data_IF_925316931345
#
_entry.id   IF_925316931345
#
_cell.length_a   1.000
_cell.length_b   1.000
_cell.length_c   1.000
_cell.angle_alpha   90.00
_cell.angle_beta   90.00
_cell.angle_gamma   90.00
#
_symmetry.space_group_name_H-M   'P 1'
#
loop_
_entity.id
_entity.type
_entity.pdbx_description
1 polymer ?
#
# COMPACT_ATOMS: atom_id res chain seq x y z
N UNK A 1 12.05 -15.68 35.93
CA UNK A 1 13.56 -16.40 35.46
C UNK A 1 13.55 -16.55 34.35
N UNK A 2 13.26 -17.56 33.79
CA UNK A 2 14.00 -18.33 32.43
C UNK A 2 13.14 -17.37 31.54
N UNK A 3 12.02 -16.24 31.32
CA UNK A 3 11.75 -15.63 30.57
C UNK A 3 12.69 -14.45 30.32
N UNK A 4 13.43 -13.88 31.65
CA UNK A 4 14.02 -12.90 31.84
C UNK A 4 15.42 -13.00 31.42
N UNK A 5 15.94 -14.40 31.59
CA UNK A 5 17.20 -15.23 30.92
C UNK A 5 17.23 -14.86 29.46
N UNK A 6 16.15 -14.91 28.78
CA UNK A 6 15.76 -15.35 27.47
C UNK A 6 15.54 -14.03 26.95
N UNK A 7 15.46 -12.55 27.96
CA UNK A 7 15.04 -11.01 27.10
C UNK A 7 16.73 -11.12 27.20
N UNK A 8 17.50 -10.85 28.21
CA UNK A 8 18.67 -10.73 28.58
C UNK A 8 19.54 -10.92 27.58
N UNK A 9 19.68 -12.35 26.72
CA UNK A 9 20.57 -13.12 26.27
C UNK A 9 20.21 -12.67 24.72
N UNK A 10 19.10 -12.45 24.40
CA UNK A 10 18.57 -11.58 22.78
C UNK A 10 19.32 -10.36 22.95
N UNK A 11 18.84 -9.41 24.02
CA UNK A 11 19.42 -8.20 24.24
C UNK A 11 21.00 -8.55 23.70
N UNK A 12 21.71 -8.85 25.10
CA UNK A 12 23.36 -9.08 24.34
C UNK A 12 23.45 -9.81 22.96
N UNK A 13 22.75 -10.89 22.33
CA UNK A 13 23.30 -11.11 20.96
C UNK A 13 23.09 -9.74 19.68
N UNK A 14 21.90 -8.95 20.08
CA UNK A 14 21.64 -7.79 19.29
C UNK A 14 22.94 -6.78 19.16
N UNK A 15 23.06 -7.01 20.60
CA UNK A 15 24.29 -5.44 20.53
C UNK A 15 25.68 -6.21 19.82
N UNK A 16 25.99 -7.56 19.97
CA UNK A 16 27.04 -8.23 19.37
C UNK A 16 26.80 -8.27 18.02
N UNK A 17 26.06 -8.22 17.40
CA UNK A 17 25.27 -8.20 16.05
C UNK A 17 25.71 -6.80 15.72
N UNK A 18 24.77 -5.88 16.17
CA UNK A 18 24.94 -4.30 15.86
C UNK A 18 26.74 -3.71 15.18
N UNK A 19 27.51 -4.65 16.53
CA UNK A 19 28.69 -3.81 16.70
C UNK A 19 29.42 -4.63 15.50
N UNK A 20 29.38 -6.00 14.98
CA UNK A 20 29.82 -7.00 13.82
C UNK A 20 29.69 -6.22 12.31
N UNK A 21 28.40 -5.63 12.44
CA UNK A 21 28.23 -5.27 11.29
C UNK A 21 28.29 -3.62 10.63
N UNK A 22 28.37 -2.88 12.02
CA UNK A 22 29.13 -1.85 12.40
C UNK A 22 30.81 -1.73 12.13
N UNK A 23 31.31 -2.48 12.27
CA UNK A 23 33.08 -2.69 11.97
C UNK A 23 32.81 -3.31 10.08
N UNK A 24 32.40 -4.52 10.14
CA UNK A 24 32.35 -4.60 8.69
C UNK A 24 31.76 -3.98 7.84
N UNK A 25 30.87 -2.68 7.54
CA UNK A 25 30.35 -1.90 6.51
C UNK A 25 30.30 -0.56 7.52
N UNK A 26 30.74 -0.41 8.51
CA UNK A 26 31.04 1.41 8.90
C UNK A 26 29.99 1.57 9.27
N UNK A 27 29.75 2.56 10.23
CA UNK A 27 28.40 3.28 11.12
C UNK A 27 28.42 4.43 9.63
N UNK A 28 26.83 4.44 9.81
CA UNK A 28 25.84 5.27 9.02
C UNK A 28 25.61 6.53 9.49
N UNK A 29 26.17 7.81 9.15
CA UNK A 29 26.23 9.00 9.35
C UNK A 29 24.71 9.62 8.73
N UNK A 30 24.11 10.90 9.40
CA UNK A 30 23.30 11.68 8.86
C UNK A 30 23.85 12.93 8.68
N UNK A 31 23.77 13.46 7.53
CA UNK A 31 24.16 15.34 7.19
C UNK A 31 22.76 15.64 6.01
N UNK A 32 22.69 16.84 7.01
CA UNK A 32 21.36 17.49 6.34
C UNK A 32 21.09 17.69 4.56
N UNK A 33 22.41 18.62 4.15
CA UNK A 33 22.43 18.73 2.91
C UNK A 33 22.92 17.47 2.13
N UNK A 34 23.74 16.29 2.47
CA UNK A 34 23.93 15.37 1.54
C UNK A 34 23.10 14.81 0.41
N UNK A 35 23.56 15.16 -0.79
CA UNK A 35 22.89 14.72 -1.84
C UNK A 35 23.18 13.55 -2.39
N UNK A 36 24.92 12.86 -1.92
CA UNK A 36 25.48 11.95 -2.73
C UNK A 36 26.04 11.74 -4.40
N UNK A 37 25.57 10.55 -5.25
CA UNK A 37 25.34 10.76 -6.08
C UNK A 37 24.34 10.43 -6.56
N UNK A 38 23.45 10.75 -6.96
CA UNK A 38 22.11 11.38 -7.14
C UNK A 38 21.58 11.62 -8.37
N UNK A 39 21.47 11.37 -9.38
CA UNK A 39 20.80 11.67 -10.38
C UNK A 39 19.45 12.11 -10.47
N UNK A 40 18.19 12.97 -10.64
CA UNK A 40 17.14 13.29 -10.86
C UNK A 40 16.65 13.70 -12.16
N UNK A 41 15.71 12.54 -12.50
CA UNK A 41 14.65 12.69 -13.59
C UNK A 41 13.46 13.07 -13.53
N UNK A 42 12.96 14.80 -14.27
CA UNK A 42 11.17 14.74 -13.66
C UNK A 42 10.92 14.98 -15.14
N UNK A 43 9.08 14.62 -14.30
CA UNK A 43 8.44 14.40 -15.82
C UNK A 43 8.32 15.62 -16.05
N UNK A 44 8.19 15.69 -17.73
CA UNK A 44 8.73 17.16 -18.28
C UNK A 44 6.64 17.59 -18.59
N UNK A 45 6.09 16.90 -18.70
CA UNK A 45 4.42 17.28 -19.26
C UNK A 45 3.89 16.26 -18.31
N UNK A 46 2.79 17.30 -17.72
CA UNK A 46 1.66 17.07 -16.63
C UNK A 46 0.62 16.03 -16.67
N UNK A 47 0.72 15.11 -16.91
CA UNK A 47 -0.12 14.02 -17.68
C UNK A 47 -0.43 13.44 -16.13
N UNK A 48 0.53 13.31 -14.88
CA UNK A 48 0.54 12.66 -13.36
C UNK A 48 0.73 13.67 -12.72
N UNK A 49 -0.48 14.65 -12.32
CA UNK A 49 -0.64 15.98 -11.45
C UNK A 49 -1.54 15.37 -10.09
N UNK A 50 -0.38 15.98 -8.93
CA UNK A 50 -0.69 15.92 -7.73
C UNK A 50 -1.09 17.76 -7.07
N UNK A 51 -1.55 17.64 -6.23
CA UNK A 51 -2.34 18.87 -5.42
C UNK A 51 -1.13 19.53 -4.62
N UNK A 52 -0.19 18.11 -4.07
CA UNK A 52 0.82 18.83 -3.06
C UNK A 52 2.19 18.65 -3.72
N UNK A 53 2.52 18.51 -4.70
CA UNK A 53 3.46 18.12 -5.61
C UNK A 53 3.66 18.34 -7.09
N UNK A 54 3.87 19.45 -7.43
CA UNK A 54 4.05 20.29 -8.92
C UNK A 54 4.80 19.02 -9.87
N UNK A 55 5.57 18.36 -9.84
CA UNK A 55 6.11 17.23 -10.74
C UNK A 55 6.44 15.80 -9.64
N UNK A 56 6.28 14.38 -10.47
CA UNK A 56 7.21 13.41 -10.18
C UNK A 56 8.58 13.07 -10.51
N UNK A 57 9.41 12.94 -10.02
CA UNK A 57 10.71 12.62 -10.54
C UNK A 57 11.00 10.98 -10.09
N UNK A 58 12.21 10.34 -10.76
CA UNK A 58 12.91 9.19 -9.88
C UNK A 58 14.04 9.52 -9.66
N UNK A 59 14.81 9.42 -9.00
CA UNK A 59 16.21 9.23 -7.74
C UNK A 59 17.11 7.83 -8.66
N UNK A 60 17.84 8.50 -8.86
CA UNK A 60 18.98 7.11 -9.69
C UNK A 60 20.22 7.25 -9.28
N UNK A 61 20.45 6.66 -7.78
CA UNK A 61 21.63 5.99 -7.47
C UNK A 61 22.55 5.61 -7.74
N UNK A 62 24.19 5.81 -8.17
CA UNK A 62 24.78 4.85 -8.27
C UNK A 62 25.46 4.26 -7.25
N UNK A 63 25.96 3.43 -7.00
CA UNK A 63 27.17 2.49 -6.43
C UNK A 63 26.64 2.60 -5.14
N UNK A 64 25.03 2.39 -4.88
CA UNK A 64 24.44 3.13 -3.87
C UNK A 64 24.43 1.73 -2.97
N UNK A 65 23.38 1.85 -1.52
CA UNK A 65 22.87 0.97 -1.14
C UNK A 65 21.72 0.75 -0.42
N UNK A 66 20.55 0.00 -0.34
CA UNK A 66 19.43 0.13 0.46
C UNK A 66 19.73 -0.35 1.67
N UNK A 67 18.91 -0.31 2.79
CA UNK A 67 19.03 -1.02 3.92
C UNK A 67 17.46 -0.72 4.65
N UNK A 68 16.91 -1.93 4.80
CA UNK A 68 15.76 -1.80 5.22
C UNK A 68 15.27 -3.02 6.33
N UNK A 69 14.76 -2.72 7.20
CA UNK A 69 14.26 -3.16 8.50
C UNK A 69 12.78 -3.94 8.31
N UNK A 70 11.73 -3.42 7.22
CA UNK A 70 10.43 -3.45 7.37
C UNK A 70 10.28 -2.86 5.74
N UNK A 71 8.93 -2.60 5.80
CA UNK A 71 8.49 -1.94 4.47
C UNK A 71 8.61 -0.69 5.08
N UNK A 72 7.97 -0.47 6.49
CA UNK A 72 7.73 1.03 6.38
C UNK A 72 9.20 1.98 6.41
N UNK A 73 10.62 1.37 6.41
CA UNK A 73 11.83 1.90 6.67
C UNK A 73 12.86 1.50 5.43
N UNK A 74 13.20 2.36 4.36
CA UNK A 74 14.04 2.09 3.85
C UNK A 74 15.20 3.42 3.76
N UNK A 75 16.28 2.85 4.30
CA UNK A 75 17.24 3.99 3.52
C UNK A 75 18.27 3.89 2.63
N UNK A 76 18.09 5.18 1.69
CA UNK A 76 19.25 4.99 0.46
C UNK A 76 20.32 5.62 1.31
N UNK A 77 21.92 4.57 0.96
CA UNK A 77 22.81 5.26 1.55
C UNK A 77 23.80 4.99 0.52
N UNK A 78 24.89 6.23 0.34
CA UNK A 78 25.77 6.60 -0.35
C UNK A 78 27.27 7.14 0.74
N UNK A 79 28.29 6.13 0.68
CA UNK A 79 29.75 6.75 1.18
C UNK A 79 29.44 6.72 2.81
N UNK A 80 28.31 5.42 3.10
CA UNK A 80 28.41 5.57 4.81
C UNK A 80 27.07 6.80 5.27
N UNK A 81 27.07 7.99 4.41
CA UNK A 81 25.63 8.40 4.22
C UNK A 81 24.43 7.76 3.92
N UNK A 82 23.14 8.78 5.29
CA UNK A 82 21.99 8.76 4.47
C UNK A 82 21.12 9.66 3.60
N UNK A 83 20.74 9.33 2.64
CA UNK A 83 20.07 10.46 1.74
C UNK A 83 18.92 10.51 2.26
N UNK A 84 18.68 11.60 2.69
CA UNK A 84 17.67 11.94 3.76
C UNK A 84 16.36 12.35 2.85
N UNK A 85 16.49 13.10 1.29
CA UNK A 85 15.61 13.22 0.56
C UNK A 85 15.06 12.19 0.01
N UNK A 86 15.67 11.22 -0.15
CA UNK A 86 15.39 9.49 -0.93
C UNK A 86 14.42 8.32 0.35
N UNK A 87 15.36 8.55 1.40
CA UNK A 87 15.00 7.77 2.04
C UNK A 87 14.02 8.06 2.79
N UNK A 88 13.43 6.76 3.25
CA UNK A 88 11.92 6.52 3.98
C UNK A 88 11.69 6.23 5.46
N UNK A 89 11.60 7.15 6.24
CA UNK A 89 11.59 7.12 7.48
C UNK A 89 9.62 7.15 8.65
N UNK A 90 9.20 6.26 8.64
CA UNK A 90 7.95 6.08 9.15
C UNK A 90 8.48 5.41 10.65
N UNK A 91 7.95 6.45 11.27
CA UNK A 91 7.37 5.60 13.19
C UNK A 91 6.29 5.90 13.49
N UNK A 92 5.10 5.37 13.88
CA UNK A 92 4.10 5.01 14.44
C UNK A 92 3.26 5.73 13.30
N UNK A 93 3.07 5.66 11.76
CA UNK A 93 2.33 5.98 11.09
C UNK A 93 2.69 7.42 10.54
N UNK A 94 3.84 7.89 11.41
CA UNK A 94 4.45 9.60 10.81
C UNK A 94 5.48 9.05 9.61
N UNK A 95 5.90 10.04 8.98
CA UNK A 95 6.96 10.37 7.79
C UNK A 95 7.66 11.24 9.45
N UNK A 96 9.06 10.89 9.35
CA UNK A 96 9.64 11.79 10.12
C UNK A 96 11.02 11.31 9.32
N UNK A 97 12.30 12.64 10.12
CA UNK A 97 13.64 12.97 9.46
C UNK A 97 14.20 11.40 9.14
N UNK A 98 14.86 11.27 8.33
CA UNK A 98 15.92 9.97 8.42
C UNK A 98 17.44 10.24 9.48
N UNK A 99 17.45 11.34 10.20
CA UNK A 99 18.06 10.98 11.17
C UNK A 99 17.76 10.26 12.35
N UNK A 100 16.35 10.03 12.17
CA UNK A 100 15.80 8.62 13.42
C UNK A 100 15.55 7.36 12.66
N UNK A 101 16.12 7.34 11.96
CA UNK A 101 16.20 6.03 10.66
C UNK A 101 16.84 5.14 11.65
N UNK A 102 16.38 3.84 11.67
CA UNK A 102 17.19 2.61 12.26
C UNK A 102 18.71 2.46 12.16
N UNK A 103 18.93 3.01 11.17
CA UNK A 103 20.01 2.54 10.14
C UNK A 103 21.44 3.57 10.50
N UNK A 104 20.66 4.82 11.60
CA UNK A 104 21.44 5.78 12.65
C UNK A 104 22.13 5.08 13.54
N UNK A 105 20.63 4.38 14.47
CA UNK A 105 21.53 3.66 15.20
C UNK A 105 21.94 2.53 15.19
N UNK A 106 21.74 1.62 14.24
CA UNK A 106 22.30 0.45 14.28
C UNK A 106 22.99 -0.25 12.87
N UNK A 107 23.46 0.83 12.42
CA UNK A 107 24.11 0.45 11.00
C UNK A 107 23.44 -0.08 10.24
N UNK A 108 23.91 -1.24 9.32
CA UNK A 108 22.89 -1.73 8.78
C UNK A 108 23.77 -3.42 8.97
N UNK A 109 22.61 -3.87 9.96
CA UNK A 109 22.55 -5.11 10.59
C UNK A 109 22.32 -6.40 10.03
N UNK A 110 22.52 -6.33 8.26
CA UNK A 110 22.39 -7.99 7.49
C UNK A 110 23.97 -7.90 6.60
N UNK A 111 23.66 -9.06 6.10
CA UNK A 111 24.66 -8.95 5.17
C UNK A 111 24.40 -8.49 3.76
N UNK A 112 25.69 -7.71 3.26
CA UNK A 112 25.79 -7.09 2.24
C UNK A 112 25.06 -8.02 0.77
N UNK A 113 24.03 -8.01 -0.21
CA UNK A 113 24.30 -8.39 -1.50
C UNK A 113 24.60 -7.40 -2.29
N UNK A 114 25.50 -8.02 -3.41
CA UNK A 114 26.07 -7.00 -4.62
C UNK A 114 25.21 -7.67 -5.56
N UNK A 115 24.38 -6.70 -6.63
CA UNK A 115 23.77 -6.43 -7.64
C UNK A 115 24.49 -5.68 -8.88
N UNK A 116 25.41 -6.88 -10.10
CA UNK A 116 25.59 -5.84 -11.20
C UNK A 116 24.03 -5.41 -11.97
N UNK A 117 23.84 -4.49 -12.31
CA UNK A 117 22.62 -3.68 -12.94
C UNK A 117 22.10 -2.61 -12.51
N UNK A 118 21.02 -2.61 -13.22
CA UNK A 118 19.68 -1.55 -12.72
C UNK A 118 18.53 -2.14 -11.79
N UNK A 119 18.71 -1.79 -10.24
CA UNK A 119 17.39 -1.87 -9.25
C UNK A 119 16.60 -0.83 -9.21
N UNK A 120 14.92 -1.15 -9.35
CA UNK A 120 13.78 -0.44 -8.93
C UNK A 120 13.46 -1.02 -8.05
N UNK A 121 13.62 0.05 -7.00
CA UNK A 121 13.04 0.17 -5.39
C UNK A 121 11.75 0.51 -5.56
N UNK A 122 10.71 -0.46 -4.99
CA UNK A 122 9.62 -0.83 -4.93
C UNK A 122 8.90 -0.36 -2.99
N UNK A 123 10.19 -0.55 -2.03
CA UNK A 123 10.15 -0.29 -1.01
C UNK A 123 9.89 0.46 -0.55
N UNK A 124 8.92 1.19 -0.05
CA UNK A 124 8.40 2.67 0.30
C UNK A 124 7.56 2.37 0.80
N UNK A 125 6.62 3.12 2.52
CA UNK A 125 6.08 2.95 2.81
C UNK A 125 5.40 1.38 3.21
N UNK A 126 3.95 1.21 3.50
CA UNK A 126 3.18 -0.05 3.73
C UNK A 126 3.50 -0.57 2.03
N UNK A 127 4.06 -0.35 1.42
CA UNK A 127 4.73 -1.17 -0.01
C UNK A 127 3.98 -2.54 -0.30
N UNK A 128 2.73 -2.65 0.06
CA UNK A 128 1.71 -3.41 -0.79
C UNK A 128 2.38 -5.13 -0.18
N UNK A 129 2.75 -5.73 0.36
CA UNK A 129 3.62 -6.72 0.95
C UNK A 129 2.35 -7.56 0.71
N UNK A 130 1.06 -7.99 1.10
CA UNK A 130 0.04 -8.67 1.51
C UNK A 130 -1.36 -7.19 1.18
N UNK A 131 -1.10 -6.35 1.74
CA UNK A 131 -2.35 -5.48 1.57
C UNK A 131 -2.64 -5.04 0.08
N UNK A 132 -3.62 -5.36 -0.38
CA UNK A 132 -4.35 -4.90 -1.78
C UNK A 132 -4.16 -3.67 -2.19
N UNK A 133 -5.09 -2.81 -0.84
CA UNK A 133 -4.92 -1.13 -0.85
C UNK A 133 -3.43 -0.79 -1.64
N UNK A 134 -2.59 -1.00 -1.17
CA UNK A 134 -1.38 -0.12 -1.37
C UNK A 134 -0.61 -1.04 -2.06
N UNK A 135 -0.72 -2.24 -2.44
CA UNK A 135 -0.46 -2.49 -3.75
C UNK A 135 -0.90 -1.67 -5.20
N UNK A 136 -1.88 -1.39 -5.61
CA UNK A 136 -2.84 -0.76 -6.15
C UNK A 136 -2.71 0.34 -5.81
N UNK A 137 -2.81 1.22 -5.04
CA UNK A 137 -2.57 3.02 -4.85
C UNK A 137 -0.95 3.31 -4.75
N UNK A 138 -0.03 2.57 -4.24
CA UNK A 138 1.41 3.12 -3.86
C UNK A 138 2.33 2.37 -4.63
N UNK A 139 2.34 1.13 -4.85
CA UNK A 139 3.12 0.20 -6.00
C UNK A 139 2.95 0.37 -7.12
N UNK A 140 1.78 0.09 -7.96
CA UNK A 140 1.29 0.07 -9.54
C UNK A 140 1.60 1.55 -9.63
N UNK A 141 1.44 2.95 -9.38
CA UNK A 141 1.57 4.02 -9.93
C UNK A 141 3.26 4.00 -9.59
N UNK A 142 4.09 3.61 -8.69
CA UNK A 142 4.96 3.83 -8.59
C UNK A 142 6.01 3.36 -10.20
N UNK A 143 5.61 2.46 -10.50
CA UNK A 143 5.90 1.28 -11.55
C UNK A 143 5.15 2.35 -13.10
N UNK A 144 4.39 3.08 -12.77
CA UNK A 144 4.22 3.92 -13.90
C UNK A 144 4.91 5.76 -13.96
N UNK A 145 4.68 6.14 -12.81
CA UNK A 145 5.56 6.86 -12.40
C UNK A 145 7.17 6.72 -13.32
N UNK A 146 7.81 5.38 -13.01
CA UNK A 146 9.46 5.13 -13.47
C UNK A 146 8.69 4.98 -15.03
N UNK A 147 8.06 4.35 -15.35
CA UNK A 147 7.39 4.21 -17.08
C UNK A 147 7.62 5.44 -17.81
N UNK A 148 7.21 6.37 -17.33
CA UNK A 148 6.66 7.69 -17.73
C UNK A 148 8.42 8.55 -17.71
N UNK A 149 8.97 7.89 -17.01
CA UNK A 149 10.59 8.94 -17.33
C UNK A 149 11.65 7.85 -17.54
N UNK A 150 11.33 6.54 -17.90
CA UNK A 150 12.47 5.57 -18.37
C UNK A 150 11.81 4.06 -18.76
N UNK A 151 12.48 3.67 -19.85
CA UNK A 151 12.20 2.42 -20.50
C UNK A 151 12.34 1.53 -19.06
N UNK A 152 11.33 0.72 -18.74
CA UNK A 152 11.38 -0.49 -18.26
C UNK A 152 12.08 -1.67 -18.41
N UNK A 153 12.43 -1.84 -19.25
CA UNK A 153 13.87 -2.56 -20.04
C UNK A 153 15.14 -2.66 -19.64
N UNK A 154 15.68 -0.98 -18.98
CA UNK A 154 16.48 -1.21 -18.15
C UNK A 154 16.73 -1.25 -17.33
N UNK A 155 15.74 -1.82 -16.54
CA UNK A 155 15.54 -2.38 -15.32
C UNK A 155 15.92 -4.01 -15.41
N UNK A 156 16.62 -4.43 -14.18
CA UNK A 156 17.23 -5.78 -14.37
C UNK A 156 16.52 -6.17 -12.65
N UNK A 157 15.85 -5.33 -11.64
CA UNK A 157 15.32 -6.14 -10.95
C UNK A 157 14.35 -5.46 -10.38
N UNK A 158 13.63 -5.94 -9.55
CA UNK A 158 12.44 -5.41 -9.01
C UNK A 158 12.71 -6.11 -7.54
N UNK A 159 13.34 -4.79 -6.28
CA UNK A 159 13.48 -4.90 -5.29
C UNK A 159 11.94 -4.50 -4.57
N UNK A 160 11.62 -5.75 -4.20
CA UNK A 160 9.87 -5.73 -3.14
C UNK A 160 10.04 -7.18 -2.42
N UNK A 161 8.83 -7.30 -1.60
CA UNK A 161 8.72 -8.38 -0.98
C UNK A 161 8.03 -9.61 -1.71
N UNK A 162 8.41 -10.89 -1.53
CA UNK A 162 7.51 -11.78 -2.30
C UNK A 162 5.77 -11.60 -2.93
N UNK A 163 5.96 -11.95 -4.36
CA UNK A 163 4.38 -11.54 -4.97
C UNK A 163 3.77 -12.45 -4.30
N UNK A 164 2.63 -11.89 -4.32
CA UNK A 164 1.24 -12.47 -3.91
C UNK A 164 0.78 -13.05 -5.23
N UNK A 165 -0.60 -13.75 -5.38
CA UNK A 165 -0.76 -14.31 -6.70
C UNK A 165 -1.66 -12.95 -7.57
N UNK A 166 -2.13 -12.21 -6.62
CA UNK A 166 -3.13 -10.99 -7.70
C UNK A 166 -2.09 -9.83 -7.95
N UNK A 167 -0.30 -9.99 -7.28
CA UNK A 167 0.79 -8.84 -7.86
C UNK A 167 0.63 -9.23 -9.04
N UNK A 168 1.09 -10.96 -9.26
CA UNK A 168 1.64 -11.56 -10.50
C UNK A 168 0.95 -11.17 -11.73
N UNK A 169 -0.54 -11.55 -11.43
CA UNK A 169 -1.64 -10.86 -12.42
C UNK A 169 -1.61 -9.78 -12.83
N UNK A 170 -1.45 -9.06 -11.79
CA UNK A 170 -1.69 -7.22 -12.08
C UNK A 170 -0.30 -6.93 -13.27
N UNK A 171 1.06 -7.34 -12.91
CA UNK A 171 1.77 -7.16 -13.48
C UNK A 171 1.41 -7.89 -14.39
N UNK A 172 1.53 -9.16 -14.64
CA UNK A 172 1.32 -9.86 -16.17
C UNK A 172 0.39 -9.24 -17.25
N UNK A 173 -0.76 -8.71 -16.72
CA UNK A 173 -1.92 -7.76 -17.04
C UNK A 173 -0.93 -6.64 -17.66
N UNK A 174 -0.04 -5.94 -17.15
CA UNK A 174 0.53 -4.86 -17.67
C UNK A 174 1.56 -4.91 -18.74
N UNK A 175 1.85 -5.84 -19.18
CA UNK A 175 2.90 -6.46 -20.03
C UNK A 175 4.47 -6.57 -19.11
N UNK A 176 4.21 -6.17 -17.72
CA UNK A 176 5.40 -6.40 -17.42
C UNK A 176 5.63 -7.96 -16.76
N UNK A 177 6.67 -8.92 -17.86
CA UNK A 177 6.70 -9.93 -17.93
C UNK A 177 8.59 -10.22 -17.61
N UNK A 178 9.08 -11.24 -17.30
CA UNK A 178 10.24 -11.71 -17.41
C UNK A 178 11.24 -11.01 -16.80
N UNK A 179 10.97 -10.44 -15.07
CA UNK A 179 11.30 -9.71 -14.53
C UNK A 179 11.88 -10.29 -13.32
N UNK A 180 13.28 -10.13 -12.78
CA UNK A 180 13.87 -10.46 -11.56
C UNK A 180 13.31 -10.24 -10.04
N UNK A 181 12.74 -10.71 -8.92
CA UNK A 181 12.55 -9.84 -8.21
C UNK A 181 13.64 -10.28 -6.86
N UNK A 182 14.18 -9.28 -6.40
CA UNK A 182 14.58 -9.61 -5.32
C UNK A 182 13.87 -9.32 -4.02
N UNK A 183 13.76 -10.11 -3.11
CA UNK A 183 13.08 -10.40 -1.86
C UNK A 183 13.35 -9.43 -0.82
N UNK A 184 12.35 -8.37 -0.49
CA UNK A 184 13.12 -7.08 0.36
C UNK A 184 13.18 -8.19 2.11
N UNK A 185 12.65 -8.54 2.31
CA UNK A 185 12.53 -9.21 3.64
C UNK A 185 13.36 -10.62 3.53
N UNK A 186 14.16 -10.97 2.70
CA UNK A 186 15.42 -11.58 2.45
C UNK A 186 16.33 -11.04 2.46
N UNK A 187 16.83 -10.00 1.49
CA UNK A 187 18.07 -9.29 1.48
C UNK A 187 17.88 -7.70 1.59
N UNK A 188 17.71 -7.40 2.89
CA UNK A 188 17.73 -6.00 3.46
C UNK A 188 18.52 -5.43 3.43
N UNK A 189 19.49 -5.86 2.93
CA UNK A 189 20.90 -4.96 3.06
C UNK A 189 21.49 -5.55 1.43
N UNK A 190 21.42 -4.47 0.34
CA UNK A 190 21.71 -4.99 -1.19
C UNK A 190 22.60 -3.37 -1.45
N UNK A 191 23.48 -4.03 -2.01
CA UNK A 191 23.99 -2.63 -3.01
C UNK A 191 24.17 -2.87 -4.60
N UNK A 192 23.82 -2.39 -5.66
CA UNK A 192 23.64 -2.35 -6.93
C UNK A 192 24.35 -1.28 -7.64
N UNK A 193 24.86 -1.37 -8.83
CA UNK A 193 25.10 -0.53 -9.65
C UNK A 193 24.31 0.60 -9.80
N UNK A 194 23.04 0.64 -10.39
CA UNK A 194 21.90 1.77 -10.46
C UNK A 194 20.88 1.30 -9.34
N UNK A 195 20.49 2.07 -8.83
CA UNK A 195 18.95 1.75 -7.63
C UNK A 195 18.43 3.35 -8.38
N UNK A 196 17.37 2.78 -8.75
CA UNK A 196 16.11 3.49 -9.01
C UNK A 196 14.78 3.76 -8.04
N UNK A 197 14.60 5.26 -8.04
CA UNK A 197 13.65 5.56 -6.97
C UNK A 197 12.44 6.35 -7.35
N UNK A 198 11.55 5.32 -7.64
CA UNK A 198 10.44 6.58 -8.31
C UNK A 198 9.48 7.27 -6.63
N UNK A 199 9.14 8.72 -7.13
CA UNK A 199 8.45 8.94 -6.22
C UNK A 199 7.19 8.25 -5.17
N UNK A 200 6.65 8.87 -4.11
CA UNK A 200 5.49 7.90 -3.71
C UNK A 200 4.56 9.07 -4.29
N UNK A 201 3.48 8.04 -4.97
CA UNK A 201 2.39 8.72 -5.17
C UNK A 201 1.58 10.23 -4.86
N UNK A 202 1.23 9.66 -3.27
CA UNK A 202 1.05 10.81 -2.46
C UNK A 202 1.53 10.95 -0.89
N UNK A 203 1.86 10.03 -1.12
CA UNK A 203 2.41 10.50 0.73
C UNK A 203 4.07 10.86 0.73
N UNK A 204 4.26 11.96 1.27
CA UNK A 204 5.43 12.61 1.62
C UNK A 204 5.88 13.58 2.57
N UNK A 205 4.65 13.94 3.18
CA UNK A 205 4.59 14.21 5.05
C UNK A 205 3.55 13.41 5.79
N UNK A 206 3.64 13.98 7.58
CA UNK A 206 2.29 13.94 8.09
C UNK A 206 2.34 11.95 8.38
N UNK A 207 1.05 12.15 8.85
CA UNK A 207 0.34 10.59 8.94
C UNK A 207 0.17 9.90 7.53
N UNK A 208 0.42 8.80 7.69
CA UNK A 208 -0.47 7.68 6.45
C UNK A 208 -2.17 7.96 6.58
N UNK A 209 -2.85 7.90 7.84
CA UNK A 209 -3.95 8.31 8.02
C UNK A 209 -5.14 9.47 7.44
N UNK A 210 -3.94 10.67 7.00
CA UNK A 210 -4.16 12.06 6.87
C UNK A 210 -3.90 12.22 5.58
N UNK A 211 -2.75 11.96 5.11
CA UNK A 211 -2.19 11.66 3.47
C UNK A 211 -3.01 10.56 2.71
N UNK A 212 -3.45 9.56 3.39
CA UNK A 212 -4.35 8.96 2.18
C UNK A 212 -5.71 9.61 1.60
N UNK A 213 -5.77 10.84 1.70
CA UNK A 213 -6.47 11.98 1.31
C UNK A 213 -6.23 12.23 0.25
N UNK A 214 -4.86 11.88 -0.08
CA UNK A 214 -4.46 13.06 -0.94
C UNK A 214 -3.99 11.64 -2.56
N UNK A 215 -4.87 10.90 -2.42
CA UNK A 215 -4.39 10.14 -3.45
C UNK A 215 -4.72 10.97 -4.76
N UNK A 216 -4.08 11.00 -5.70
CA UNK A 216 -4.53 11.56 -7.13
C UNK A 216 -5.35 11.13 -8.16
N UNK A 217 -6.41 11.88 -8.82
CA UNK A 217 -7.14 11.49 -9.45
C UNK A 217 -6.53 10.70 -10.85
N UNK A 218 -5.20 10.76 -11.54
CA UNK A 218 -4.88 10.14 -12.45
C UNK A 218 -4.60 8.68 -11.75
N UNK A 219 -4.24 8.17 -10.87
CA UNK A 219 -3.96 7.08 -10.18
C UNK A 219 -5.36 6.27 -10.01
N UNK A 220 -6.69 7.01 -10.15
CA UNK A 220 -7.62 6.08 -10.24
C UNK A 220 -7.86 5.69 -11.55
N UNK A 221 -7.73 7.22 -12.74
CA UNK A 221 -7.73 7.00 -14.17
C UNK A 221 -7.33 6.07 -14.64
N UNK A 222 -6.05 5.83 -14.47
CA UNK A 222 -5.17 5.27 -14.92
C UNK A 222 -5.74 3.40 -14.31
N UNK A 223 -5.72 3.35 -13.09
CA UNK A 223 -5.98 2.02 -12.57
C UNK A 223 -6.99 1.79 -13.63
N UNK A 224 -8.10 2.27 -13.76
CA UNK A 224 -9.70 1.62 -14.55
C UNK A 224 -9.22 1.38 -16.09
N UNK A 225 -8.25 2.46 -16.73
CA UNK A 225 -7.80 2.33 -18.00
C UNK A 225 -6.97 1.21 -18.40
N UNK A 226 -6.41 0.72 -17.24
CA UNK A 226 -5.44 -0.61 -17.36
C UNK A 226 -6.42 -1.76 -17.23
N UNK A 227 -6.99 -1.73 -16.45
CA UNK A 227 -7.24 -3.45 -16.03
C UNK A 227 -8.81 -3.26 -16.53
N UNK A 228 -10.24 -2.31 -16.95
CA UNK A 228 -11.22 -2.06 -17.29
C UNK A 228 -11.38 -2.97 -18.47
N UNK A 229 -10.70 -2.68 -19.75
CA UNK A 229 -10.26 -3.29 -21.29
C UNK A 229 -10.58 -4.18 -20.63
N UNK A 230 -10.11 -5.25 -19.98
CA UNK A 230 -9.56 -6.71 -19.81
C UNK A 230 -11.30 -7.32 -19.27
N UNK A 231 -12.12 -6.97 -18.59
CA UNK A 231 -13.39 -7.07 -18.46
C UNK A 231 -14.01 -7.71 -18.99
N UNK A 232 -15.18 -9.22 -18.63
CA UNK A 232 -15.83 -9.98 -19.40
C UNK A 232 -16.77 -8.96 -19.68
N UNK A 233 -17.83 -9.74 -20.87
CA UNK A 233 -19.03 -8.56 -21.46
C UNK A 233 -19.75 -7.97 -19.81
N UNK A 234 -20.58 -7.77 -20.35
CA UNK A 234 -21.85 -7.15 -19.82
C UNK A 234 -22.47 -7.94 -18.50
N UNK A 235 -22.40 -8.52 -17.33
CA UNK A 235 -23.12 -9.18 -16.51
C UNK A 235 -24.72 -8.32 -15.79
N UNK A 236 -25.23 -9.33 -15.03
CA UNK A 236 -25.88 -8.79 -14.62
C UNK A 236 -25.69 -7.69 -13.60
N UNK A 237 -26.33 -6.59 -13.31
CA UNK A 237 -26.34 -5.40 -11.93
C UNK A 237 -26.70 -6.51 -10.51
N UNK A 238 -25.26 -6.19 -9.49
CA UNK A 238 -24.97 -7.13 -8.58
C UNK A 238 -25.27 -5.85 -7.52
N UNK A 239 -25.82 -6.55 -6.48
CA UNK A 239 -25.25 -5.78 -4.63
C UNK A 239 -25.34 -7.09 -4.48
N UNK A 240 -23.65 -6.72 -3.88
CA UNK A 240 -22.82 -7.47 -3.25
C UNK A 240 -22.14 -6.53 -2.10
N UNK A 241 -21.97 -7.44 -0.82
CA UNK A 241 -21.70 -7.36 0.80
C UNK A 241 -20.47 -8.16 0.61
N UNK A 242 -19.45 -7.34 1.03
CA UNK A 242 -18.03 -7.67 1.36
C UNK A 242 -18.06 -8.38 2.59
N UNK A 243 -17.63 -9.91 2.48
CA UNK A 243 -17.36 -10.59 4.04
C UNK A 243 -16.35 -10.42 4.19
N UNK A 244 -15.75 -10.57 5.32
CA UNK A 244 -14.25 -10.05 5.87
C UNK A 244 -14.25 -11.05 6.98
N UNK A 245 -15.08 -11.97 7.63
CA UNK A 245 -14.74 -13.25 8.49
C UNK A 245 -13.79 -13.93 8.19
N UNK A 246 -12.81 -14.45 7.18
CA UNK A 246 -11.90 -14.85 6.44
C UNK A 246 -10.22 -14.21 6.59
N UNK A 247 -10.68 -13.10 7.10
CA UNK A 247 -9.42 -11.40 6.88
C UNK A 247 -8.65 -12.09 7.79
N UNK A 248 -7.07 -12.32 7.29
CA UNK A 248 -6.10 -12.48 7.93
C UNK A 248 -5.71 -11.30 9.24
N UNK A 249 -6.47 -10.01 9.51
CA UNK A 249 -6.46 -8.85 9.73
C UNK A 249 -7.77 -8.67 10.19
N UNK A 250 -8.18 -8.98 11.59
CA UNK A 250 -9.32 -8.86 12.14
C UNK A 250 -9.28 -7.34 13.20
N UNK A 251 -8.94 -6.77 11.92
CA UNK A 251 -9.72 -4.75 12.50
C UNK A 251 -10.84 -4.85 11.63
N UNK A 252 -11.55 -4.02 12.07
CA UNK A 252 -13.05 -3.64 11.91
C UNK A 252 -14.15 -4.75 11.24
N UNK A 253 -13.87 -6.00 12.35
CA UNK A 253 -14.95 -7.25 12.06
C UNK A 253 -16.24 -6.61 13.12
N UNK A 254 -17.26 -7.45 12.22
CA UNK A 254 -18.65 -7.60 12.94
C UNK A 254 -19.16 -8.59 13.18
N UNK A 255 -19.35 -8.40 14.27
CA UNK A 255 -19.60 -9.53 15.48
C UNK A 255 -20.96 -10.33 15.18
N UNK A 256 -21.64 -9.49 14.82
CA UNK A 256 -23.01 -9.99 14.32
C UNK A 256 -23.27 -9.63 12.57
N UNK A 257 -21.99 -10.48 12.06
CA UNK A 257 -21.54 -10.41 10.88
C UNK A 257 -22.68 -11.55 9.78
N UNK A 258 -22.81 -13.10 11.10
CA UNK A 258 -24.17 -13.89 10.57
C UNK A 258 -25.43 -13.28 10.17
N UNK A 259 -26.05 -12.20 11.41
CA UNK A 259 -27.11 -11.79 10.93
C UNK A 259 -26.99 -10.58 9.88
N UNK A 260 -26.27 -10.06 9.85
CA UNK A 260 -25.98 -9.25 8.25
C UNK A 260 -26.01 -9.53 7.38
N UNK A 261 -25.52 -10.80 7.38
CA UNK A 261 -25.58 -11.86 5.86
C UNK A 261 -27.06 -12.08 5.77
N UNK A 262 -27.81 -12.83 6.91
CA UNK A 262 -28.83 -13.57 6.63
C UNK A 262 -29.45 -11.91 5.89
N UNK A 263 -29.72 -10.97 6.66
CA UNK A 263 -30.16 -9.82 6.70
C UNK A 263 -30.17 -9.51 5.01
N UNK A 264 -29.25 -9.39 4.70
CA UNK A 264 -28.73 -9.03 3.09
C UNK A 264 -28.63 -9.97 2.01
N UNK A 265 -29.24 -11.04 1.88
CA UNK A 265 -29.41 -12.11 1.75
C UNK A 265 -30.90 -12.09 1.08
N UNK A 266 -31.77 -12.19 1.91
CA UNK A 266 -33.13 -11.26 1.86
C UNK A 266 -33.47 -10.61 1.15
N UNK A 267 -32.48 -9.27 0.59
CA UNK A 267 -32.80 -8.07 -0.38
C UNK A 267 -31.98 -8.65 -1.33
N UNK A 268 -31.41 -9.35 -1.98
CA UNK A 268 -30.63 -10.19 -2.88
C UNK A 268 -29.31 -9.57 -3.49
N UNK A 269 -28.96 -9.38 -1.80
CA UNK A 269 -27.01 -9.03 -2.11
C UNK A 269 -26.65 -10.42 -1.87
N UNK A 270 -25.26 -10.54 -2.89
CA UNK A 270 -24.40 -12.04 -2.70
C UNK A 270 -23.43 -10.87 -1.85
N UNK A 271 -22.87 -12.74 -1.29
CA UNK A 271 -22.09 -12.48 -0.67
C UNK A 271 -20.51 -13.17 -0.61
N UNK A 272 -19.68 -11.86 -0.81
CA UNK A 272 -18.14 -12.28 -1.73
C UNK A 272 -17.00 -12.24 -0.32
N UNK A 273 -16.63 -13.30 -0.38
CA UNK A 273 -15.15 -13.26 0.16
C UNK A 273 -14.05 -13.00 -0.84
N UNK A 274 -13.86 -11.65 -1.04
CA UNK A 274 -12.44 -11.13 -2.34
C UNK A 274 -11.10 -11.83 -2.19
N UNK A 275 -10.70 -12.32 -1.28
CA UNK A 275 -9.80 -13.24 -0.97
C UNK A 275 -9.16 -14.12 -2.03
N UNK A 276 -10.39 -15.02 -1.71
CA UNK A 276 -10.57 -16.26 -2.61
C UNK A 276 -10.19 -15.80 -4.47
N UNK A 277 -10.65 -14.52 -4.54
CA UNK A 277 -11.39 -14.21 -5.96
C UNK A 277 -9.69 -14.00 -6.99
N UNK A 278 -9.82 -14.76 -8.00
CA UNK A 278 -8.77 -13.93 -9.04
C UNK A 278 -9.28 -12.58 -9.56
N UNK A 279 -8.06 -11.50 -9.75
CA UNK A 279 -8.24 -10.28 -9.85
C UNK A 279 -9.19 -9.55 -10.58
N UNK A 280 -9.07 -10.51 -12.21
CA UNK A 280 -9.97 -10.18 -13.01
C UNK A 280 -11.51 -10.38 -12.67
N UNK A 281 -11.64 -11.52 -11.66
CA UNK A 281 -12.86 -11.35 -11.30
C UNK A 281 -13.29 -10.54 -9.92
N UNK A 282 -12.60 -9.58 -9.17
CA UNK A 282 -12.57 -8.98 -8.65
C UNK A 282 -13.20 -7.82 -9.60
N UNK A 283 -12.55 -7.70 -10.14
CA UNK A 283 -12.64 -6.14 -11.75
C UNK A 283 -14.25 -6.21 -11.99
N UNK A 284 -14.61 -7.50 -12.66
CA UNK A 284 -15.76 -8.16 -13.03
C UNK A 284 -17.07 -7.71 -12.22
N UNK A 285 -16.97 -8.43 -11.20
CA UNK A 285 -18.22 -8.40 -10.02
C UNK A 285 -18.09 -6.84 -9.83
N UNK A 286 -17.41 -6.11 -9.38
CA UNK A 286 -17.10 -4.18 -8.87
C UNK A 286 -17.72 -3.76 -9.79
N UNK A 287 -16.82 -3.70 -11.29
CA UNK A 287 -17.68 -2.99 -12.53
C UNK A 287 -18.91 -3.51 -12.52
N UNK A 288 -19.80 -4.71 -12.31
CA UNK A 288 -20.83 -4.86 -12.64
C UNK A 288 -22.03 -4.64 -11.19
N UNK A 289 -21.27 -3.94 -10.18
CA UNK A 289 -22.08 -3.36 -8.58
C UNK A 289 -23.10 -2.53 -9.10
N UNK A 290 -24.28 -3.00 -8.59
CA UNK A 290 -24.73 -1.70 -8.81
C UNK A 290 -25.13 -0.93 -7.41
N UNK A 291 -24.45 -2.30 -6.30
CA UNK A 291 -25.00 -1.42 -4.71
C UNK A 291 -23.37 -2.26 -4.15
N UNK A 292 -22.34 -1.63 -3.50
CA UNK A 292 -21.55 -2.34 -2.38
C UNK A 292 -21.64 -2.03 -0.96
N UNK A 293 -21.37 -2.95 -0.31
CA UNK A 293 -21.43 -2.99 0.76
C UNK A 293 -20.36 -3.82 1.99
N UNK A 294 -20.06 -3.03 3.10
CA UNK A 294 -18.80 -3.60 3.30
C UNK A 294 -18.05 -3.17 4.64
N UNK A 295 -17.74 -4.09 5.79
CA UNK A 295 -16.67 -3.07 6.95
C UNK A 295 -15.58 -2.65 6.05
N UNK A 296 -15.20 -1.95 6.57
CA UNK A 296 -13.40 -1.01 6.08
C UNK A 296 -13.21 -2.10 6.00
N UNK A 297 -11.52 -2.29 4.50
CA UNK A 297 -10.97 -2.55 4.61
C UNK A 297 -10.30 -2.85 3.29
N UNK A 298 -9.62 -3.39 2.66
CA UNK A 298 -8.71 -3.80 1.09
C UNK A 298 -9.13 -3.81 0.04
N UNK A 299 -10.44 -4.38 0.23
CA UNK A 299 -11.30 -5.12 -0.48
C UNK A 299 -12.20 -3.93 -1.09
N UNK A 300 -12.25 -2.41 -0.47
CA UNK A 300 -12.61 -1.75 -0.89
C UNK A 300 -12.04 -0.82 -2.29
N UNK A 301 -10.49 -1.15 -1.98
CA UNK A 301 -9.79 -0.64 -3.17
C UNK A 301 -10.41 -1.05 -4.72
N UNK A 302 -11.33 -1.70 -4.97
CA UNK A 302 -11.89 -2.36 -5.69
C UNK A 302 -12.97 -1.42 -6.38
N UNK A 303 -13.04 -0.45 -5.36
CA UNK A 303 -14.17 0.46 -6.10
C UNK A 303 -13.87 1.25 -7.11
N UNK A 304 -12.62 1.21 -7.35
CA UNK A 304 -12.05 1.95 -8.29
C UNK A 304 -12.79 1.37 -9.65
N UNK A 305 -12.70 0.00 -9.61
CA UNK A 305 -13.26 -0.97 -11.09
C UNK A 305 -14.63 -0.30 -11.09
N UNK A 306 -15.74 0.52 -9.96
CA UNK A 306 -17.15 0.45 -10.11
C UNK A 306 -17.34 1.62 -11.24
N UNK A 307 -18.88 1.55 -11.43
CA UNK A 307 -19.44 2.52 -12.59
C UNK A 307 -19.76 3.64 -12.16
N UNK A 308 -19.50 4.61 -12.34
CA UNK A 308 -20.53 5.79 -11.69
C UNK A 308 -21.52 5.47 -11.45
N UNK A 309 -21.85 6.08 -10.30
CA UNK A 309 -23.46 6.49 -9.69
C UNK A 309 -23.53 4.80 -8.92
N UNK A 310 -22.75 4.08 -9.04
CA UNK A 310 -22.46 2.78 -7.81
C UNK A 310 -22.59 3.64 -6.26
N UNK A 311 -23.97 3.08 -5.79
CA UNK A 311 -24.07 2.53 -4.47
C UNK A 311 -23.16 2.04 -3.37
N UNK A 312 -22.46 2.55 -2.33
CA UNK A 312 -21.59 2.14 -1.66
C UNK A 312 -21.84 2.80 -0.10
N UNK A 313 -21.57 1.62 0.80
CA UNK A 313 -21.98 1.87 2.16
C UNK A 313 -20.45 1.35 2.71
N UNK A 314 -19.79 2.27 3.56
CA UNK A 314 -18.88 1.81 3.96
C UNK A 314 -19.39 1.17 5.35
N UNK A 315 -18.75 0.40 6.39
CA UNK A 315 -18.93 0.14 7.77
C UNK A 315 -17.78 0.50 8.41
N UNK A 316 -17.45 1.57 9.10
CA UNK A 316 -15.91 1.54 9.97
C UNK A 316 -16.19 2.50 10.97
N UNK A 317 -15.38 2.33 11.93
CA UNK A 317 -14.78 2.95 13.59
C UNK A 317 -14.77 4.99 12.55
N UNK A 318 -14.99 6.05 13.96
CA UNK A 318 -15.02 6.99 13.05
C UNK A 318 -13.61 7.37 12.83
N UNK A 319 -12.45 6.91 13.23
CA UNK A 319 -10.83 7.50 13.37
C UNK A 319 -10.54 7.06 12.24
N UNK A 320 -10.99 5.80 11.36
CA UNK A 320 -10.59 5.35 10.14
C UNK A 320 -10.41 6.37 9.31
N UNK A 321 -9.23 6.32 8.68
CA UNK A 321 -8.87 6.70 7.04
C UNK A 321 -10.35 7.09 6.16
N UNK A 322 -10.16 8.10 5.63
CA UNK A 322 -11.67 8.36 4.23
C UNK A 322 -11.14 8.05 2.62
N UNK A 323 -10.31 7.30 2.68
CA UNK A 323 -10.10 6.98 1.57
C UNK A 323 -10.38 6.37 0.37
N UNK A 324 -11.73 5.43 0.80
CA UNK A 324 -12.35 4.72 0.06
C UNK A 324 -13.63 6.02 0.30
N UNK A 325 -13.73 6.59 0.71
CA UNK A 325 -14.71 8.21 0.57
C UNK A 325 -13.73 8.62 -0.63
N UNK A 326 -12.54 9.11 -0.53
CA UNK A 326 -11.88 9.71 -1.80
C UNK A 326 -12.19 9.17 -3.32
N UNK A 327 -11.73 7.80 -2.86
CA UNK A 327 -11.91 7.07 -4.51
C UNK A 327 -13.13 7.16 -4.74
N UNK A 328 -14.28 6.79 -4.36
CA UNK A 328 -15.68 6.98 -4.77
C UNK A 328 -15.85 8.36 -4.94
N UNK A 329 -15.40 9.61 -4.69
CA UNK A 329 -15.39 11.14 -5.02
C UNK A 329 -15.15 11.07 -6.25
N UNK A 330 -14.04 10.42 -6.93
CA UNK A 330 -12.80 10.53 -7.75
C UNK A 330 -13.59 9.84 -9.20
N UNK A 331 -14.35 8.62 -8.58
CA UNK A 331 -15.14 7.97 -9.50
C UNK A 331 -16.41 7.79 -9.66
N UNK A 332 -17.09 9.01 -9.03
CA UNK A 332 -18.48 9.06 -8.96
C UNK A 332 -19.48 8.06 -8.54
N UNK A 333 -19.15 7.82 -7.35
CA UNK A 333 -19.99 6.69 -6.90
C UNK A 333 -21.05 7.69 -5.69
N UNK A 334 -22.03 7.40 -5.19
CA UNK A 334 -23.12 7.27 -4.34
C UNK A 334 -22.37 6.98 -3.00
N UNK A 335 -21.80 7.60 -2.32
CA UNK A 335 -21.42 7.17 -1.44
C UNK A 335 -21.40 7.76 -0.03
N UNK A 336 -21.97 6.49 1.54
CA UNK A 336 -22.01 6.80 2.45
C UNK A 336 -21.33 6.04 3.18
N UNK A 337 -21.60 6.82 4.44
CA UNK A 337 -20.51 5.84 5.56
C UNK A 337 -21.66 5.58 6.67
N UNK A 338 -21.15 4.54 7.72
CA UNK A 338 -22.10 4.13 8.69
C UNK A 338 -20.68 3.93 10.06
N UNK A 339 -20.50 5.56 10.48
CA UNK A 339 -19.38 5.34 11.94
C UNK A 339 -20.48 4.26 13.05
N UNK A 340 -19.24 3.95 13.72
CA UNK A 340 -19.81 2.81 14.57
C UNK A 340 -18.95 2.95 16.02
N UNK A 341 -19.45 2.99 16.92
CA UNK A 341 -17.90 2.54 18.01
C UNK A 341 -17.92 1.41 18.13
N UNK A 342 -16.15 1.17 18.73
CA UNK A 342 -15.82 0.05 18.55
C UNK A 342 -16.29 -0.54 20.25
N UNK A 343 -16.39 -1.92 20.13
CA UNK A 343 -16.60 -2.76 21.45
C UNK A 343 -15.66 -2.91 22.23
N UNK A 344 -14.25 -3.20 21.61
CA UNK A 344 -13.03 -3.25 22.26
C UNK A 344 -11.95 -3.08 21.58
N UNK A 345 -11.84 -1.39 21.63
CA UNK A 345 -10.76 -0.82 21.00
C UNK A 345 -9.41 -1.52 21.07
N UNK A 346 -8.51 -1.55 20.08
CA UNK A 346 -7.27 -2.13 19.75
C UNK A 346 -6.39 -0.76 19.30
N UNK A 347 -5.25 -1.33 19.14
CA UNK A 347 -4.57 -0.14 18.47
C UNK A 347 -4.79 0.68 17.51
N UNK A 348 -4.50 1.76 16.99
CA UNK A 348 -5.22 2.43 15.87
C UNK A 348 -6.61 2.23 15.46
N UNK A 349 -7.07 2.43 16.51
CA UNK A 349 -8.84 2.49 16.07
C UNK A 349 -8.93 0.96 15.54
N UNK A 350 -8.58 -0.03 15.92
CA UNK A 350 -9.45 -1.19 15.36
C UNK A 350 -9.88 -1.90 16.44
N UNK A 351 -10.47 -2.91 15.93
CA UNK A 351 -11.55 -3.86 16.90
C UNK A 351 -13.09 -3.98 16.35
N UNK A 352 -13.51 -4.64 17.04
CA UNK A 352 -15.17 -5.36 17.01
C UNK A 352 -16.10 -4.51 16.97
N UNK A 353 -17.14 -4.51 15.90
CA UNK A 353 -17.79 -3.48 15.67
C UNK A 353 -19.20 -4.60 15.92
N UNK A 354 -20.10 -4.11 16.04
CA UNK A 354 -21.42 -4.66 15.84
C UNK A 354 -23.06 -2.98 14.88
N UNK A 355 -23.58 -3.44 14.78
CA UNK A 355 -24.55 -2.87 13.56
C UNK A 355 -25.57 -3.16 13.68
N UNK A 356 -26.84 -2.53 13.90
CA UNK A 356 -27.75 -2.89 13.99
C UNK A 356 -28.73 -2.50 12.48
N UNK A 357 -29.14 -3.85 11.79
CA UNK A 357 -30.13 -3.94 10.90
C UNK A 357 -30.98 -3.15 10.32
N UNK A 358 -31.43 -1.98 10.98
CA UNK A 358 -32.78 -1.42 11.22
C UNK A 358 -31.76 -0.01 10.29
N UNK A 359 -30.87 0.15 11.24
CA UNK A 359 -30.06 1.37 10.89
C UNK A 359 -29.13 1.31 9.38
N UNK A 360 -28.66 0.02 8.86
CA UNK A 360 -28.39 -0.47 7.86
C UNK A 360 -29.70 -0.16 6.89
N UNK A 361 -30.64 -0.23 7.14
CA UNK A 361 -32.12 -0.41 6.39
C UNK A 361 -32.02 1.26 5.46
N UNK A 362 -31.86 1.91 7.02
CA UNK A 362 -32.07 3.44 6.75
C UNK A 362 -31.28 3.77 5.84
N UNK A 363 -29.70 3.61 5.67
CA UNK A 363 -29.27 3.52 4.84
C UNK A 363 -28.76 3.24 3.38
N UNK A 364 -29.65 1.78 3.40
CA UNK A 364 -29.72 1.18 1.78
C UNK A 364 -30.86 2.60 1.66
N UNK A 365 -32.21 2.20 1.56
CA UNK A 365 -33.42 3.40 1.30
C UNK A 365 -33.16 4.56 0.89
N UNK A 366 -32.04 4.84 1.75
CA UNK A 366 -31.61 6.40 1.01
C UNK A 366 -31.03 6.74 -0.11
N UNK A 367 -29.68 5.46 -0.19
CA UNK A 367 -29.01 5.41 -1.54
C UNK A 367 -30.38 4.98 -2.97
N UNK A 368 -31.04 3.91 -2.24
CA UNK A 368 -32.13 3.52 -3.43
C UNK A 368 -33.01 4.39 -3.92
N UNK A 369 -32.90 5.39 -3.19
CA UNK A 369 -33.90 6.83 -3.79
C UNK A 369 -33.55 7.81 -4.43
N UNK A 370 -32.39 7.81 -4.55
CA UNK A 370 -31.10 8.47 -5.26
C UNK A 370 -30.52 8.06 -6.67
N UNK A 371 -31.50 7.73 -7.26
CA UNK A 371 -31.94 6.94 -8.36
C UNK A 371 -31.78 8.14 -9.46
#
# INVERSE_FOLDING_TARGET
MMREIKLILKKIYRIIVIKFFKILYGKIEFKRDYKGNIQKIYLKNNNLKNHKKKTYCISILTNGRICTDSVEQVAYISKNKILNEISYTQINGKLTSSKRSFVIQKGTPYFLKKYKGTVLSLVQGASGDKNYFHWLFDILPKIIITKSLMSLNKIDYFYMPKLQKFQRRTLSLLGIKDFKVINSKKNKHLEATKIVIPDHPWYYKGTIFNEVNSIPEWTVKWLRKSFLKFKRKKGKSLKIFIDRSESEYSHCKLINNDEIKKFLLKRGFKILQTGSLDFLQQVDLFNNAKFVIGPHGAAFANLVFCKPKTNVIEIKPKKQPNNYKKISNLNDLNYAQINLRLLKPKYLEEGDMHINPKKLLKVINILDKKK
#
